data_IF_507193764082
#
_entry.id   IF_507193764082
#
_cell.length_a   1.000
_cell.length_b   1.000
_cell.length_c   1.000
_cell.angle_alpha   90.00
_cell.angle_beta   90.00
_cell.angle_gamma   90.00
#
_symmetry.space_group_name_H-M   'P 1'
#
loop_
_entity.id
_entity.type
_entity.pdbx_description
1 polymer ?
#
# COMPACT_ATOMS: atom_id res chain seq x y z
N UNK A 1 28.72 10.84 9.13
CA UNK A 1 28.78 9.88 8.50
C UNK A 1 27.47 9.46 7.74
N UNK A 2 26.46 10.32 7.04
CA UNK A 2 25.24 9.72 7.16
C UNK A 2 24.82 9.57 5.40
N UNK A 3 25.62 9.44 5.13
CA UNK A 3 25.41 9.09 3.29
C UNK A 3 24.67 7.29 2.64
N UNK A 4 24.39 6.27 3.65
CA UNK A 4 23.99 5.22 2.41
C UNK A 4 22.73 5.01 2.42
N UNK A 5 21.81 5.38 3.35
CA UNK A 5 20.55 5.43 3.57
C UNK A 5 19.81 5.60 1.96
N UNK A 6 20.19 6.54 1.22
CA UNK A 6 19.74 7.68 0.28
C UNK A 6 20.27 6.86 -1.35
N UNK A 7 21.43 5.94 -0.95
CA UNK A 7 21.99 5.21 -2.25
C UNK A 7 21.29 4.13 -2.06
N UNK A 8 20.98 3.14 -1.69
CA UNK A 8 20.64 2.16 -1.97
C UNK A 8 19.42 2.35 -2.23
N UNK A 9 18.24 3.27 -2.08
CA UNK A 9 17.18 3.37 -2.69
C UNK A 9 17.54 4.38 -4.10
N UNK A 10 18.21 4.72 -4.75
CA UNK A 10 18.24 5.26 -5.98
C UNK A 10 19.09 3.61 -6.77
N UNK A 11 19.83 2.80 -6.02
CA UNK A 11 20.36 1.76 -6.81
C UNK A 11 19.53 0.63 -6.88
N UNK A 12 18.25 0.75 -6.17
CA UNK A 12 17.30 -0.52 -5.98
C UNK A 12 16.13 0.41 -7.52
N UNK A 13 16.02 1.47 -7.26
CA UNK A 13 15.42 2.20 -8.45
C UNK A 13 16.20 2.12 -9.84
N UNK A 14 17.43 1.92 -9.86
CA UNK A 14 17.84 1.61 -10.94
C UNK A 14 18.81 0.57 -11.45
N UNK A 15 18.06 -0.77 -10.87
CA UNK A 15 18.11 -1.91 -10.56
C UNK A 15 16.72 -3.65 -10.94
N UNK A 16 15.35 -2.23 -10.47
CA UNK A 16 14.23 -2.49 -10.39
C UNK A 16 14.01 -3.29 -9.88
N UNK A 17 14.62 -3.52 -8.36
CA UNK A 17 14.77 -4.32 -7.53
C UNK A 17 13.94 -3.94 -5.86
N UNK A 18 12.71 -2.82 -6.43
CA UNK A 18 11.98 -2.69 -5.48
C UNK A 18 10.93 -3.62 -5.36
N UNK A 19 10.23 -4.59 -5.76
CA UNK A 19 9.65 -5.50 -5.52
C UNK A 19 9.81 -5.97 -4.54
N UNK A 20 8.50 -6.35 -3.57
CA UNK A 20 8.52 -6.81 -1.84
C UNK A 20 7.54 -7.85 -2.16
N UNK A 21 7.06 -8.90 -1.73
CA UNK A 21 6.27 -9.64 -1.44
C UNK A 21 6.03 -9.75 -0.03
N UNK A 22 4.27 -8.99 -0.28
CA UNK A 22 3.85 -8.97 1.39
C UNK A 22 3.64 -9.86 2.37
N UNK A 23 3.71 -10.40 3.12
CA UNK A 23 2.90 -11.54 4.11
C UNK A 23 1.82 -11.78 4.31
N UNK A 24 0.95 -12.74 4.03
CA UNK A 24 -0.24 -13.37 4.03
C UNK A 24 -0.62 -12.60 5.31
N UNK A 25 -0.04 -12.75 6.49
CA UNK A 25 -0.88 -12.67 8.19
C UNK A 25 -0.97 -11.09 7.97
N UNK A 26 0.00 -10.09 7.16
CA UNK A 26 -0.39 -9.18 7.44
C UNK A 26 -1.32 -8.53 6.31
N UNK A 27 -1.36 -8.75 5.18
CA UNK A 27 -2.88 -9.03 3.92
C UNK A 27 -4.09 -9.24 4.82
N UNK A 28 -3.89 -10.11 5.66
CA UNK A 28 -5.48 -10.78 6.40
C UNK A 28 -5.48 -9.89 7.41
N UNK A 29 -4.45 -9.24 8.36
CA UNK A 29 -4.62 -8.44 9.37
C UNK A 29 -5.37 -6.99 9.06
N UNK A 30 -4.89 -6.46 7.79
CA UNK A 30 -5.51 -5.51 7.50
C UNK A 30 -7.18 -5.57 6.49
N UNK A 31 -6.87 -6.45 5.78
CA UNK A 31 -8.24 -6.77 5.04
C UNK A 31 -9.63 -7.02 5.83
N UNK A 32 -9.30 -8.03 7.20
CA UNK A 32 -10.27 -8.04 8.04
C UNK A 32 -11.22 -7.05 7.97
N UNK A 33 -10.73 -5.63 7.82
CA UNK A 33 -11.17 -4.43 8.14
C UNK A 33 -12.58 -3.86 7.59
N UNK A 34 -11.84 -4.66 5.78
CA UNK A 34 -12.90 -4.06 4.78
C UNK A 34 -13.53 -5.38 4.19
N UNK A 35 -13.94 -6.35 4.97
CA UNK A 35 -14.58 -7.35 4.25
C UNK A 35 -16.10 -6.73 3.69
N UNK A 36 -16.71 -6.10 4.51
CA UNK A 36 -17.47 -5.56 3.69
C UNK A 36 -17.93 -4.86 2.31
N UNK A 37 -16.39 -4.41 2.30
CA UNK A 37 -16.39 -4.04 0.17
C UNK A 37 -16.40 -4.74 -0.71
N UNK A 38 -15.70 -5.57 -0.41
CA UNK A 38 -15.67 -7.04 -1.28
C UNK A 38 -16.73 -7.38 -1.76
N UNK A 39 -18.21 -7.48 -1.24
CA UNK A 39 -19.60 -8.30 -1.62
C UNK A 39 -19.83 -8.15 -2.65
N UNK A 40 -19.95 -8.99 -3.79
CA UNK A 40 -20.13 -8.46 -5.42
C UNK A 40 -19.21 -7.70 -6.16
N UNK A 41 -17.84 -7.50 -5.56
CA UNK A 41 -16.86 -6.52 -6.08
C UNK A 41 -16.01 -7.52 -7.11
N UNK A 42 -15.61 -7.33 -8.76
CA UNK A 42 -14.59 -7.33 -8.85
C UNK A 42 -13.43 -6.99 -8.15
N UNK A 43 -12.34 -7.48 -7.62
CA UNK A 43 -11.00 -7.45 -7.18
C UNK A 43 -9.67 -7.31 -8.10
N UNK A 44 -9.09 -6.58 -8.21
CA UNK A 44 -8.07 -6.35 -9.37
C UNK A 44 -6.64 -6.76 -8.33
N UNK A 45 -5.40 -7.34 -8.08
CA UNK A 45 -4.26 -7.36 -7.93
C UNK A 45 -3.36 -7.26 -8.44
N UNK A 46 -2.62 -6.23 -9.14
CA UNK A 46 -1.54 -5.97 -10.22
C UNK A 46 0.16 -5.78 -9.13
N UNK A 47 0.84 -5.89 -9.72
CA UNK A 47 2.26 -5.73 -9.52
C UNK A 47 3.44 -6.99 -8.79
N UNK A 48 2.47 -7.81 -8.20
CA UNK A 48 2.67 -8.84 -7.70
C UNK A 48 3.13 -10.27 -8.66
N UNK A 49 3.83 -11.42 -8.92
CA UNK A 49 3.56 -12.31 -9.69
C UNK A 49 2.70 -12.86 -9.01
N UNK A 50 1.36 -13.17 -10.25
CA UNK A 50 0.02 -13.96 -9.35
C UNK A 50 0.65 -15.08 -8.87
N UNK A 51 1.89 -16.07 -9.33
CA UNK A 51 1.93 -17.26 -9.31
C UNK A 51 2.28 -17.51 -7.60
N UNK A 52 2.96 -16.45 -7.21
CA UNK A 52 3.44 -16.54 -5.98
C UNK A 52 3.06 -15.33 -4.71
N UNK A 53 1.91 -14.62 -5.60
CA UNK A 53 1.26 -12.98 -5.22
C UNK A 53 0.47 -13.39 -3.56
N UNK A 54 0.73 -13.22 -2.55
CA UNK A 54 -0.58 -13.37 -1.43
C UNK A 54 -1.43 -12.79 -1.26
N UNK A 55 -1.53 -11.72 -2.48
CA UNK A 55 -2.85 -11.06 -2.40
C UNK A 55 -3.68 -11.95 -3.20
N UNK A 56 -3.14 -12.43 -4.13
CA UNK A 56 -3.92 -13.55 -4.91
C UNK A 56 -4.36 -14.91 -4.16
N UNK A 57 -3.71 -15.47 -3.28
CA UNK A 57 -3.92 -16.35 -2.45
C UNK A 57 -4.92 -16.06 -1.37
N UNK A 58 -4.89 -14.97 -0.94
CA UNK A 58 -5.43 -14.39 -0.06
C UNK A 58 -7.10 -14.32 -0.26
N UNK A 59 -7.52 -13.60 -1.57
CA UNK A 59 -8.76 -13.84 -2.45
C UNK A 59 -8.97 -14.62 -3.03
N UNK A 60 -7.90 -15.67 -3.20
CA UNK A 60 -8.79 -16.63 -4.39
C UNK A 60 -9.26 -17.90 -3.20
N UNK A 61 -8.51 -17.73 -1.51
CA UNK A 61 -8.74 -18.67 -0.91
C UNK A 61 -10.33 -18.26 0.02
N UNK A 62 -10.27 -16.80 0.10
CA UNK A 62 -11.05 -16.23 1.06
C UNK A 62 -12.95 -16.00 -0.27
N UNK A 63 -12.53 -16.36 -1.58
CA UNK A 63 -13.18 -15.92 -2.78
C UNK A 63 -14.94 -15.85 -2.07
N UNK A 64 -15.39 -17.12 -1.72
CA UNK A 64 -16.89 -17.54 -1.51
C UNK A 64 -17.02 -16.61 -0.33
N UNK A 65 -16.40 -16.74 1.12
CA UNK A 65 -16.38 -15.95 2.09
C UNK A 65 -16.82 -14.26 2.07
N UNK A 66 -16.04 -14.04 0.85
CA UNK A 66 -16.31 -12.59 0.67
C UNK A 66 -17.10 -12.43 -0.12
N UNK A 67 -17.63 -13.31 -0.73
CA UNK A 67 -18.67 -12.94 -1.90
C UNK A 67 -17.75 -12.25 -3.34
N UNK A 68 -17.12 -12.29 -3.54
CA UNK A 68 -16.14 -11.87 -4.95
C UNK A 68 -16.73 -12.37 -6.06
N UNK A 69 -17.13 -11.75 -7.46
CA UNK A 69 -18.10 -11.54 -8.47
C UNK A 69 -16.45 -12.08 -9.22
N UNK A 70 -15.60 -11.64 -9.57
CA UNK A 70 -14.18 -12.19 -9.88
C UNK A 70 -13.08 -11.66 -9.34
N UNK A 71 -11.90 -12.24 -9.41
CA UNK A 71 -10.42 -11.46 -8.89
C UNK A 71 -10.06 -11.90 -10.09
N UNK A 72 -8.61 -11.10 -10.54
CA UNK A 72 -7.87 -10.91 -11.58
C UNK A 72 -6.69 -10.38 -11.04
N UNK A 73 -5.64 -10.93 -11.52
CA UNK A 73 -4.35 -10.56 -11.15
C UNK A 73 -3.39 -10.30 -11.92
N UNK A 74 -2.35 -9.80 -12.38
CA UNK A 74 -1.36 -9.22 -13.16
C UNK A 74 0.24 -8.82 -12.89
N UNK A 75 1.15 -9.36 -13.53
CA UNK A 75 2.15 -8.75 -13.14
C UNK A 75 3.23 -8.20 -13.95
N UNK A 76 4.05 -7.19 -14.05
CA UNK A 76 5.15 -6.35 -14.54
C UNK A 76 6.13 -8.20 -15.13
N UNK A 77 6.17 -8.33 -16.16
CA UNK A 77 6.93 -9.29 -16.28
C UNK A 77 8.64 -8.30 -16.61
N UNK A 78 9.23 -8.93 -15.31
CA UNK A 78 10.74 -9.00 -15.66
C UNK A 78 11.74 -9.29 -16.17
N UNK A 79 12.00 -8.44 -16.92
CA UNK A 79 13.27 -9.13 -17.84
C UNK A 79 14.77 -9.77 -17.36
N UNK A 80 15.29 -9.87 -16.35
CA UNK A 80 15.92 -10.47 -15.51
C UNK A 80 15.81 -11.79 -15.84
N UNK A 81 15.57 -13.04 -16.35
CA UNK A 81 15.73 -14.06 -16.60
C UNK A 81 17.07 -14.83 -15.98
N UNK A 82 17.00 -15.07 -14.27
CA UNK A 82 17.67 -15.83 -13.75
C UNK A 82 17.42 -17.31 -14.39
N UNK A 83 18.99 -17.75 -14.86
CA UNK A 83 19.31 -19.10 -15.54
C UNK A 83 18.73 -20.47 -14.96
N UNK A 84 18.25 -20.00 -13.69
CA UNK A 84 17.49 -21.12 -12.50
C UNK A 84 16.82 -21.42 -12.31
N UNK A 85 15.58 -20.68 -12.96
CA UNK A 85 14.04 -20.12 -13.22
C UNK A 85 13.36 -21.70 -14.43
N UNK A 86 13.46 -23.21 -13.96
CA UNK A 86 12.47 -23.99 -14.93
C UNK A 86 11.72 -23.71 -15.63
N UNK A 87 10.73 -22.65 -15.60
CA UNK A 87 9.68 -21.87 -16.19
C UNK A 87 9.87 -20.58 -16.56
N UNK A 88 10.44 -20.61 -18.14
CA UNK A 88 9.86 -19.91 -19.09
C UNK A 88 8.82 -19.31 -19.48
N UNK A 89 7.79 -18.67 -19.00
CA UNK A 89 7.10 -18.36 -20.02
C UNK A 89 7.64 -16.80 -20.27
N UNK A 90 7.63 -17.16 -21.44
CA UNK A 90 8.18 -15.80 -22.06
C UNK A 90 7.88 -14.75 -22.56
N UNK A 91 6.38 -14.85 -22.32
CA UNK A 91 5.03 -13.79 -22.15
C UNK A 91 4.84 -13.43 -20.82
N UNK A 92 4.17 -12.24 -20.60
CA UNK A 92 3.39 -11.73 -19.19
C UNK A 92 1.56 -12.25 -19.72
N UNK A 93 1.15 -12.62 -18.01
CA UNK A 93 0.50 -13.52 -17.82
C UNK A 93 -0.44 -12.84 -16.95
N UNK A 94 -1.62 -12.78 -16.72
CA UNK A 94 -2.80 -11.97 -16.05
C UNK A 94 -3.74 -13.68 -15.98
N UNK A 95 -4.02 -13.87 -14.47
CA UNK A 95 -4.89 -14.82 -14.14
C UNK A 95 -6.17 -14.25 -13.63
N UNK A 96 -7.42 -15.10 -14.23
CA UNK A 96 -8.99 -14.61 -13.84
C UNK A 96 -9.44 -15.62 -13.39
N UNK A 97 -10.26 -15.80 -11.73
CA UNK A 97 -10.98 -16.65 -11.02
C UNK A 97 -12.47 -16.12 -10.82
N UNK A 98 -13.11 -17.00 -11.22
CA UNK A 98 -14.73 -16.80 -10.90
C UNK A 98 -15.22 -17.40 -9.87
N UNK A 99 -14.22 -17.92 -9.24
CA UNK A 99 -15.17 -18.92 -7.89
C UNK A 99 -14.86 -20.34 -8.17
N UNK A 100 -15.16 -20.91 -6.78
CA UNK A 100 -15.58 -22.24 -6.63
C UNK A 100 -16.44 -22.83 -7.52
N UNK A 101 -16.12 -23.92 -8.67
CA UNK A 101 -17.28 -24.74 -9.39
C UNK A 101 -17.47 -25.64 -8.90
N UNK A 102 -16.71 -26.44 -8.57
CA UNK A 102 -16.87 -28.42 -7.63
C UNK A 102 -17.03 -28.27 -6.18
N UNK A 103 -17.06 -27.26 -5.46
CA UNK A 103 -17.67 -27.10 -4.40
C UNK A 103 -16.50 -27.40 -3.21
N UNK A 104 -15.41 -27.58 -3.26
CA UNK A 104 -14.71 -27.87 -2.70
C UNK A 104 -14.08 -26.72 -1.61
N UNK A 105 -14.54 -25.14 -1.74
CA UNK A 105 -14.38 -24.11 -1.37
C UNK A 105 -12.85 -23.86 -1.46
N UNK A 106 -11.74 -24.26 -2.42
CA UNK A 106 -10.48 -24.41 -2.26
C UNK A 106 -10.17 -24.02 -3.89
N UNK A 107 -9.47 -22.95 -4.33
CA UNK A 107 -8.64 -22.76 -5.22
C UNK A 107 -8.40 -23.84 -6.38
N UNK A 108 -9.05 -24.61 -7.08
CA UNK A 108 -7.83 -25.22 -8.05
C UNK A 108 -7.29 -24.95 -9.30
N UNK A 109 -5.98 -25.40 -9.56
CA UNK A 109 -5.97 -24.40 -11.13
C UNK A 109 -6.19 -25.10 -12.28
N UNK A 110 -7.85 -25.44 -12.71
CA UNK A 110 -8.28 -25.88 -13.25
C UNK A 110 -9.59 -25.01 -13.37
N UNK A 111 -9.60 -23.93 -12.04
CA UNK A 111 -10.84 -23.33 -12.29
C UNK A 111 -10.15 -21.81 -12.62
N UNK A 112 -9.08 -21.74 -12.56
CA UNK A 112 -7.94 -20.55 -12.54
C UNK A 112 -7.58 -20.01 -14.22
N UNK A 113 -8.21 -19.31 -15.00
CA UNK A 113 -7.77 -19.00 -16.16
C UNK A 113 -6.49 -18.25 -16.63
N UNK A 114 -5.79 -18.66 -16.86
CA UNK A 114 -4.16 -18.20 -17.27
C UNK A 114 -4.22 -17.80 -18.58
N UNK A 115 -3.86 -16.33 -18.88
CA UNK A 115 -4.40 -15.70 -19.98
C UNK A 115 -2.73 -14.64 -20.65
N UNK A 116 -2.65 -14.83 -21.60
CA UNK A 116 -1.04 -14.44 -21.92
C UNK A 116 -1.43 -12.82 -22.53
N UNK A 117 -0.57 -11.98 -21.57
CA UNK A 117 -0.91 -10.78 -22.37
C UNK A 117 0.04 -10.71 -23.27
N UNK A 118 -0.13 -9.44 -24.30
CA UNK A 118 0.46 -8.86 -25.94
C UNK A 118 1.80 -8.12 -25.38
N UNK A 119 1.93 -7.19 -24.19
CA UNK A 119 2.40 -6.19 -23.46
C UNK A 119 3.17 -7.81 -22.18
N UNK A 120 3.86 -6.17 -21.78
CA UNK A 120 4.66 -6.84 -20.79
C UNK A 120 4.26 -6.66 -19.20
N UNK A 121 3.00 -6.14 -19.43
CA UNK A 121 1.94 -6.46 -17.71
C UNK A 121 2.37 -5.00 -17.13
N UNK A 122 2.91 -3.72 -17.46
CA UNK A 122 3.16 -2.71 -17.15
C UNK A 122 1.52 -2.17 -16.94
N UNK A 123 1.31 -1.55 -15.61
CA UNK A 123 0.30 -0.81 -14.94
C UNK A 123 -0.41 0.03 -15.65
N UNK A 124 0.66 0.70 -16.97
CA UNK A 124 0.20 1.99 -17.34
C UNK A 124 0.07 1.16 -19.19
N UNK A 125 0.24 -0.28 -19.07
CA UNK A 125 0.22 -0.42 -20.58
C UNK A 125 -1.48 -0.53 -21.25
N UNK A 126 -1.76 -0.66 -22.48
CA UNK A 126 -3.68 -0.43 -22.70
C UNK A 126 -4.09 -1.41 -22.01
N UNK A 127 -3.49 -2.85 -22.51
CA UNK A 127 -3.87 -3.93 -22.09
C UNK A 127 -4.54 -4.27 -20.14
N UNK A 128 -3.39 -3.23 -19.52
CA UNK A 128 -3.91 -3.49 -18.15
C UNK A 128 -4.65 -2.65 -17.36
N UNK A 129 -4.47 -1.47 -18.55
CA UNK A 129 -5.74 -0.22 -18.29
C UNK A 129 -6.88 -0.94 -18.58
N UNK A 130 -7.17 -2.00 -19.45
CA UNK A 130 -8.62 -2.38 -19.81
C UNK A 130 -8.60 -3.56 -18.66
N UNK A 131 -8.19 -4.38 -18.22
CA UNK A 131 -8.05 -4.94 -16.44
C UNK A 131 -8.61 -4.10 -15.93
N UNK A 132 -7.79 -2.59 -15.68
CA UNK A 132 -8.36 -1.84 -14.23
C UNK A 132 -9.53 -1.28 -14.58
N UNK A 133 -10.11 -1.00 -15.80
CA UNK A 133 -11.70 -0.45 -16.48
C UNK A 133 -12.55 -1.80 -15.72
N UNK A 134 -12.50 -3.33 -15.81
CA UNK A 134 -12.91 -4.04 -14.85
C UNK A 134 -13.33 -4.07 -13.41
N UNK A 135 -12.31 -3.63 -13.15
CA UNK A 135 -11.97 -3.83 -11.90
C UNK A 135 -13.17 -2.80 -10.56
N UNK A 136 -13.68 -3.39 -9.98
CA UNK A 136 -14.08 -2.35 -8.53
C UNK A 136 -12.94 -1.63 -7.97
N UNK A 137 -12.03 -2.53 -7.18
CA UNK A 137 -11.19 -2.38 -5.97
C UNK A 137 -9.91 -3.22 -6.17
N UNK A 138 -8.81 -2.04 -6.95
CA UNK A 138 -7.20 -2.68 -6.77
C UNK A 138 -6.78 -2.93 -5.01
N UNK A 139 -6.43 -3.86 -5.09
CA UNK A 139 -5.50 -4.26 -4.13
C UNK A 139 -3.93 -5.05 -4.06
N UNK A 140 -3.09 -4.38 -3.68
CA UNK A 140 -1.72 -4.66 -4.18
C UNK A 140 -0.64 -3.79 -3.44
N UNK A 141 0.69 -4.16 -3.67
CA UNK A 141 1.53 -3.78 -3.24
C UNK A 141 2.67 -2.75 -4.97
N UNK A 142 2.30 -1.82 -5.60
CA UNK A 142 2.89 -1.01 -5.91
C UNK A 142 4.08 -0.97 -5.89
N UNK A 143 5.20 -0.68 -6.59
CA UNK A 143 6.47 -0.20 -6.86
C UNK A 143 6.37 1.01 -6.23
N UNK A 144 7.35 0.80 -5.25
CA UNK A 144 7.60 2.57 -4.18
C UNK A 144 7.92 3.81 -5.00
N UNK A 145 8.64 3.59 -5.89
CA UNK A 145 9.25 4.16 -6.67
C UNK A 145 8.45 5.31 -7.76
N UNK A 146 6.97 4.47 -8.34
CA UNK A 146 6.14 4.53 -8.98
C UNK A 146 4.70 4.66 -8.62
N UNK A 147 4.96 5.31 -6.62
CA UNK A 147 4.09 5.03 -5.82
C UNK A 147 2.71 6.57 -6.61
N UNK A 148 3.23 7.87 -6.83
CA UNK A 148 2.50 8.36 -7.35
C UNK A 148 1.83 8.60 -8.73
N UNK A 149 2.35 7.88 -9.69
CA UNK A 149 2.19 7.58 -10.68
C UNK A 149 0.89 7.05 -10.47
N UNK A 150 1.41 5.32 -9.86
CA UNK A 150 -0.03 4.74 -9.53
C UNK A 150 -1.37 5.24 -8.72
N UNK A 151 -1.12 6.10 -7.89
CA UNK A 151 -2.14 6.60 -7.45
C UNK A 151 -3.18 7.08 -7.80
N UNK A 152 -1.97 8.26 -9.23
CA UNK A 152 -2.70 8.97 -10.20
C UNK A 152 -3.43 8.32 -10.84
N UNK A 153 -3.23 7.09 -11.49
CA UNK A 153 -3.81 5.94 -12.34
C UNK A 153 -5.14 5.81 -11.54
N UNK A 154 -4.93 5.04 -10.60
CA UNK A 154 -6.05 4.72 -9.65
C UNK A 154 -7.14 6.18 -9.56
N UNK A 155 -7.06 7.44 -9.21
CA UNK A 155 -8.07 8.07 -9.04
C UNK A 155 -8.40 8.70 -10.44
N UNK A 156 -7.24 8.73 -11.05
CA UNK A 156 -8.38 8.83 -12.75
C UNK A 156 -9.45 8.13 -13.18
N UNK A 157 -9.35 6.60 -13.16
CA UNK A 157 -10.18 5.60 -13.60
C UNK A 157 -11.40 5.49 -12.07
N UNK A 158 -11.31 6.38 -11.07
CA UNK A 158 -12.09 6.45 -10.39
C UNK A 158 -12.24 4.87 -9.44
N UNK A 159 -11.28 4.59 -9.33
CA UNK A 159 -11.25 2.88 -8.55
C UNK A 159 -10.79 3.34 -6.71
N UNK A 160 -12.01 1.89 -6.57
CA UNK A 160 -11.66 1.84 -4.82
C UNK A 160 -10.34 1.00 -4.81
N UNK A 161 -9.30 1.49 -3.97
CA UNK A 161 -7.82 0.71 -3.59
C UNK A 161 -7.66 0.70 -1.97
N UNK A 162 -6.83 -0.55 -2.01
CA UNK A 162 -5.97 -0.57 -0.82
C UNK A 162 -4.43 -0.79 -1.11
N UNK A 163 -3.88 -0.02 -1.19
CA UNK A 163 -2.66 -0.13 -1.51
C UNK A 163 -1.17 0.18 -0.49
N UNK A 164 -0.18 -0.65 -0.55
CA UNK A 164 1.14 -0.79 0.22
C UNK A 164 2.06 0.73 -0.20
N UNK A 165 2.37 1.77 0.54
CA UNK A 165 3.15 2.82 0.13
C UNK A 165 4.19 2.88 1.55
N UNK A 166 5.05 3.76 1.18
CA UNK A 166 6.19 4.43 1.97
C UNK A 166 5.11 5.75 2.80
N UNK A 167 5.61 5.91 4.35
CA UNK A 167 5.36 6.80 4.37
C UNK A 167 5.46 8.47 3.93
N UNK A 168 6.54 8.41 3.71
CA UNK A 168 7.25 9.60 2.85
C UNK A 168 6.37 9.83 1.29
N UNK A 169 5.42 9.23 0.89
CA UNK A 169 4.66 9.56 0.11
C UNK A 169 3.53 10.30 0.51
N UNK A 170 3.55 10.75 2.37
CA UNK A 170 2.33 11.62 2.35
C UNK A 170 2.97 12.68 2.09
N UNK A 171 3.90 13.05 1.99
CA UNK A 171 4.72 14.59 1.61
C UNK A 171 5.10 15.10 0.54
N UNK A 172 4.64 13.78 -0.55
CA UNK A 172 4.41 14.28 -2.29
C UNK A 172 3.32 14.98 -2.56
N UNK A 173 3.17 16.28 -3.11
CA UNK A 173 2.24 16.91 -3.00
C UNK A 173 0.86 16.44 -4.26
N UNK A 174 1.01 15.54 -4.44
CA UNK A 174 -0.07 14.88 -5.20
C UNK A 174 -1.03 14.04 -4.30
N UNK A 175 -0.39 13.05 -3.38
CA UNK A 175 -0.73 12.40 -2.50
C UNK A 175 -1.25 13.54 -0.79
N UNK A 176 -0.76 14.86 -0.94
CA UNK A 176 -1.02 15.19 0.36
C UNK A 176 -2.40 15.87 -0.40
N UNK A 177 -2.69 16.17 -1.05
CA UNK A 177 -3.66 16.77 -1.55
C UNK A 177 -4.75 16.04 -1.47
N UNK A 178 -4.81 14.95 -1.93
CA UNK A 178 -5.77 14.09 -1.85
C UNK A 178 -6.35 13.36 -0.54
N UNK A 179 -5.21 13.71 0.09
CA UNK A 179 -5.32 13.72 1.76
C UNK A 179 -5.83 14.75 2.46
N UNK A 180 -5.46 16.13 2.29
CA UNK A 180 -6.38 17.24 2.59
C UNK A 180 -7.55 16.87 2.32
N UNK A 181 -7.73 16.79 1.24
CA UNK A 181 -9.18 16.75 0.60
C UNK A 181 -10.17 15.75 1.02
N UNK A 182 -9.73 14.97 1.89
CA UNK A 182 -10.66 13.78 1.88
C UNK A 182 -10.58 12.76 1.69
N UNK A 183 -10.04 12.51 0.23
CA UNK A 183 -9.95 12.10 -0.67
C UNK A 183 -9.35 10.11 -0.83
N UNK A 184 -8.62 10.19 0.27
CA UNK A 184 -7.59 9.19 0.70
C UNK A 184 -7.16 8.79 2.25
N UNK A 185 -6.94 7.89 2.83
CA UNK A 185 -6.04 8.24 3.79
C UNK A 185 -5.52 6.92 4.40
N UNK A 186 -4.77 6.67 5.33
CA UNK A 186 -3.97 5.65 6.01
C UNK A 186 -4.66 4.55 6.53
N UNK A 187 -4.45 3.14 6.27
CA UNK A 187 -5.51 1.82 6.74
C UNK A 187 -4.99 1.72 8.23
N UNK A 188 -4.85 0.67 8.39
CA UNK A 188 -5.09 0.01 10.11
C UNK A 188 -3.50 0.26 10.36
N UNK A 189 -2.79 -0.49 9.06
CA UNK A 189 -1.54 -0.68 9.28
C UNK A 189 -0.99 -1.59 9.42
N UNK A 190 1.12 -1.75 9.39
CA UNK A 190 1.43 -3.19 9.82
C UNK A 190 1.76 -2.99 11.21
N UNK A 191 1.76 -4.31 11.92
CA UNK A 191 1.66 -4.44 13.26
C UNK A 191 3.29 -4.12 14.11
N UNK A 192 3.64 -2.98 14.63
CA UNK A 192 4.75 -3.36 14.62
C UNK A 192 5.54 -1.94 14.11
N UNK A 193 4.62 -0.98 13.25
CA UNK A 193 4.64 0.24 12.14
C UNK A 193 5.97 -0.37 11.72
N UNK A 194 6.35 -1.27 10.95
CA UNK A 194 7.08 -2.39 10.39
C UNK A 194 6.49 -3.52 9.19
N UNK A 195 6.55 -3.21 7.97
CA UNK A 195 6.99 -4.86 6.80
C UNK A 195 7.57 -5.74 6.66
N UNK A 196 7.31 -6.76 6.74
CA UNK A 196 8.15 -7.61 6.70
C UNK A 196 8.37 -8.02 5.53
N UNK A 197 9.04 -8.15 4.55
CA UNK A 197 8.58 -8.41 3.19
C UNK A 197 9.82 -9.29 2.14
N UNK A 198 9.14 -10.89 1.56
CA UNK A 198 10.26 -11.57 1.04
C UNK A 198 10.60 -11.01 -0.15
N UNK A 199 11.92 -10.54 0.00
CA UNK A 199 12.78 -10.33 -1.58
C UNK A 199 13.71 -11.21 -1.69
N UNK A 200 13.86 -11.84 -3.10
CA UNK A 200 14.58 -12.98 -3.29
C UNK A 200 15.64 -12.64 -4.44
N UNK A 201 15.86 -11.36 -4.34
CA UNK A 201 17.35 -10.80 -4.64
C UNK A 201 17.82 -9.95 -3.85
N UNK A 202 17.80 -9.95 -2.97
CA UNK A 202 18.62 -9.19 -1.48
C UNK A 202 19.43 -10.10 -0.72
N UNK A 203 20.89 -10.67 -0.46
CA UNK A 203 21.21 -11.77 0.27
C UNK A 203 21.76 -10.87 1.55
N UNK A 204 21.83 -9.47 1.67
CA UNK A 204 22.66 -8.62 2.94
C UNK A 204 21.29 -7.21 3.36
N UNK A 205 20.56 -7.70 4.72
CA UNK A 205 19.41 -6.52 4.74
C UNK A 205 20.54 -6.00 6.21
N UNK A 206 19.59 -4.40 5.63
CA UNK A 206 20.21 -3.88 6.95
C UNK A 206 19.94 -4.14 8.22
N UNK A 207 20.46 -3.88 9.50
CA UNK A 207 20.72 -4.61 10.63
C UNK A 207 19.54 -4.12 11.59
N UNK A 208 18.39 -4.81 11.62
CA UNK A 208 17.56 -4.97 12.17
C UNK A 208 17.56 -6.00 13.86
N UNK A 209 17.30 -5.67 14.72
CA UNK A 209 17.35 -6.60 15.58
C UNK A 209 15.98 -7.37 15.71
N UNK A 210 14.83 -7.59 14.69
CA UNK A 210 13.86 -7.79 14.80
C UNK A 210 14.40 -9.30 13.44
N UNK A 211 15.58 -9.94 13.09
CA UNK A 211 15.97 -10.75 12.05
C UNK A 211 14.74 -11.82 11.98
N UNK A 212 13.78 -11.46 10.81
CA UNK A 212 13.08 -12.75 10.37
C UNK A 212 13.66 -13.60 9.07
N UNK A 213 14.46 -15.04 9.26
CA UNK A 213 15.36 -15.41 8.12
C UNK A 213 14.64 -15.23 6.88
N UNK A 214 15.17 -14.74 5.85
CA UNK A 214 14.56 -14.22 4.73
C UNK A 214 13.80 -12.98 4.07
N UNK A 215 13.61 -12.27 5.28
CA UNK A 215 12.82 -11.41 5.14
C UNK A 215 13.62 -10.12 5.35
N UNK A 216 12.86 -9.19 4.83
CA UNK A 216 13.58 -7.81 4.88
C UNK A 216 12.42 -6.68 5.81
N UNK A 217 13.07 -5.76 6.86
CA UNK A 217 11.88 -5.11 7.76
C UNK A 217 12.21 -3.67 7.30
N UNK A 218 11.37 -3.22 6.61
CA UNK A 218 10.76 -2.01 5.79
C UNK A 218 9.56 -1.11 7.02
N UNK A 219 10.94 -0.40 7.16
CA UNK A 219 10.29 1.01 8.04
C UNK A 219 9.05 1.73 7.65
N UNK A 220 8.13 2.19 8.23
CA UNK A 220 7.31 3.32 7.78
C UNK A 220 6.66 2.99 6.32
N UNK A 221 6.15 1.25 6.44
CA UNK A 221 5.54 1.21 5.70
C UNK A 221 3.88 1.09 6.28
N UNK A 222 3.01 1.86 5.39
CA UNK A 222 1.59 1.99 5.27
C UNK A 222 1.01 1.31 4.72
N UNK A 223 -0.29 1.19 4.71
CA UNK A 223 -1.57 1.07 3.64
C UNK A 223 -2.30 2.11 3.71
N UNK A 224 -2.48 2.36 2.16
CA UNK A 224 -3.18 3.98 1.55
C UNK A 224 -4.62 3.41 0.78
N UNK A 225 -5.63 4.03 1.26
CA UNK A 225 -6.67 3.73 0.44
C UNK A 225 -7.99 4.41 0.09
N UNK A 226 -9.32 4.68 -0.38
CA UNK A 226 -10.23 5.22 -0.67
C UNK A 226 -11.80 4.63 0.09
N UNK A 227 -11.36 3.16 0.84
CA UNK A 227 -12.45 2.18 0.86
C UNK A 227 -12.68 3.03 2.46
N UNK A 228 -14.02 3.58 3.12
CA UNK A 228 -13.94 3.88 4.43
C UNK A 228 -14.03 3.04 5.20
N UNK A 229 -13.43 3.03 6.57
CA UNK A 229 -13.12 1.83 7.80
C UNK A 229 -13.39 3.18 9.05
N UNK A 230 -14.05 2.30 9.95
CA UNK A 230 -14.21 2.42 11.68
C UNK A 230 -13.52 3.36 12.28
N UNK A 231 -12.21 3.44 11.68
CA UNK A 231 -11.21 4.56 12.55
C UNK A 231 -11.36 5.49 11.96
N UNK A 232 -11.25 5.94 10.75
CA UNK A 232 -12.09 7.22 10.82
C UNK A 232 -12.86 7.95 11.42
N UNK A 233 -13.92 7.17 11.78
CA UNK A 233 -15.11 8.02 12.60
C UNK A 233 -15.34 7.57 14.12
N UNK A 234 -13.89 7.20 14.47
CA UNK A 234 -13.40 6.87 16.09
C UNK A 234 -13.38 8.32 16.53
N UNK A 235 -14.17 9.02 17.48
CA UNK A 235 -14.21 10.10 18.33
C UNK A 235 -12.41 10.35 18.90
N UNK A 236 -11.77 11.34 18.30
CA UNK A 236 -10.51 11.71 19.15
C UNK A 236 -10.52 11.98 20.43
N UNK A 237 -10.69 11.20 21.37
CA UNK A 237 -10.12 11.27 22.85
C UNK A 237 -9.01 12.37 23.48
N UNK A 238 -9.39 13.48 23.36
CA UNK A 238 -8.81 14.22 23.93
C UNK A 238 -8.70 14.94 25.00
N UNK A 239 -7.00 14.52 25.75
CA UNK A 239 -6.68 14.32 26.86
C UNK A 239 -7.01 15.67 27.71
N UNK A 240 -7.11 16.65 26.86
CA UNK A 240 -7.25 18.18 27.69
C UNK A 240 -8.47 18.94 26.78
N UNK A 241 -9.51 19.67 26.86
CA UNK A 241 -10.29 20.17 26.22
C UNK A 241 -9.53 21.96 26.53
N UNK A 242 -9.57 22.51 25.00
CA UNK A 242 -8.96 23.77 25.27
C UNK A 242 -10.04 24.32 25.88
N UNK A 243 -9.04 25.78 26.94
CA UNK A 243 -9.80 26.16 27.36
C UNK A 243 -9.56 27.87 27.30
N UNK A 244 -9.78 28.84 27.28
CA UNK A 244 -9.54 30.33 26.96
C UNK A 244 -8.60 30.65 27.52
N UNK A 245 -8.58 30.47 28.75
CA UNK A 245 -7.35 31.11 29.52
C UNK A 245 -5.77 30.04 28.76
N UNK A 246 -5.55 28.92 28.41
CA UNK A 246 -4.96 28.43 27.76
C UNK A 246 -4.41 28.94 26.36
N UNK A 247 -4.88 30.38 25.57
CA UNK A 247 -4.68 30.88 24.62
C UNK A 247 -3.48 32.03 24.82
N UNK A 248 -2.95 32.12 26.06
CA UNK A 248 -2.09 33.14 26.48
C UNK A 248 -0.92 32.52 26.57
N UNK A 249 -0.12 31.71 26.31
CA UNK A 249 1.62 31.20 26.49
C UNK A 249 1.96 32.60 26.45
N UNK A 250 2.51 32.52 27.93
CA UNK A 250 3.11 33.90 28.49
C UNK A 250 4.52 33.90 27.67
N UNK A 251 5.37 34.35 26.71
CA UNK A 251 6.60 34.31 26.54
C UNK A 251 7.24 35.55 27.65
N UNK A 252 8.65 34.43 27.57
CA UNK A 252 9.50 35.16 28.06
C UNK A 252 10.03 36.42 28.24
N UNK A 253 9.27 37.09 27.50
CA UNK A 253 9.57 38.54 26.69
C UNK A 253 8.05 39.21 26.44
N UNK A 254 6.79 38.78 27.08
CA UNK A 254 6.14 39.50 27.03
C UNK A 254 4.93 39.52 25.79
N UNK A 255 5.17 39.09 24.79
CA UNK A 255 4.94 38.93 23.22
C UNK A 255 3.84 37.71 23.33
N UNK A 256 2.46 38.04 23.57
CA UNK A 256 1.64 37.42 23.33
C UNK A 256 1.18 36.54 21.84
N UNK A 257 1.19 35.20 21.71
CA UNK A 257 0.67 34.86 19.83
C UNK A 257 -0.57 35.09 20.14
N UNK A 258 -1.17 35.11 19.53
CA UNK A 258 -2.59 34.67 19.01
C UNK A 258 -3.09 33.18 18.30
N UNK A 259 -3.58 32.13 18.84
CA UNK A 259 -3.78 30.86 18.25
C UNK A 259 -5.49 31.21 17.67
N UNK A 260 -5.21 30.80 16.43
CA UNK A 260 -6.41 31.07 15.63
C UNK A 260 -7.58 29.63 16.15
N UNK A 261 -8.98 30.10 16.06
CA UNK A 261 -10.18 29.71 16.82
C UNK A 261 -10.32 28.20 16.24
N UNK A 262 -9.93 27.83 15.47
CA UNK A 262 -10.07 26.50 14.55
C UNK A 262 -9.10 25.48 14.97
N UNK A 263 -8.02 25.35 15.71
CA UNK A 263 -7.20 24.23 15.44
C UNK A 263 -7.57 23.83 17.16
N UNK A 264 -8.26 22.72 16.87
CA UNK A 264 -8.62 21.95 18.20
C UNK A 264 -7.32 20.55 18.92
N UNK A 265 -6.18 21.49 18.96
CA UNK A 265 -4.79 20.57 19.10
C UNK A 265 -4.37 21.30 20.63
N UNK A 266 -3.78 20.80 21.02
CA UNK A 266 -2.61 21.53 22.17
C UNK A 266 -1.59 21.67 21.52
N UNK A 267 -1.41 23.22 21.30
CA UNK A 267 -0.37 23.44 20.94
C UNK A 267 0.87 23.49 21.68
N UNK A 268 1.62 23.10 21.59
CA UNK A 268 2.72 23.04 22.46
C UNK A 268 3.44 24.48 22.34
N UNK A 269 3.71 25.56 23.41
CA UNK A 269 4.15 26.93 23.41
C UNK A 269 5.33 26.83 22.64
N UNK A 270 5.53 26.84 21.56
CA UNK A 270 7.06 27.16 20.91
C UNK A 270 7.41 29.14 20.78
N UNK A 271 8.68 29.00 21.35
CA UNK A 271 9.48 30.37 21.38
C UNK A 271 9.62 30.82 20.01
N UNK A 272 10.14 31.39 19.60
CA UNK A 272 10.44 32.14 18.45
C UNK A 272 11.76 31.63 17.78
N UNK A 273 12.25 31.62 18.95
CA UNK A 273 14.26 30.91 19.01
C UNK A 273 14.03 28.99 18.74
N UNK A 274 12.71 28.35 18.82
CA UNK A 274 12.55 27.04 18.06
C UNK A 274 12.55 26.67 16.54
N UNK A 275 11.81 28.00 16.28
CA UNK A 275 11.75 27.72 14.21
C UNK A 275 12.96 27.83 13.53
N UNK A 276 14.44 27.76 13.87
CA UNK A 276 15.56 27.92 13.11
C UNK A 276 16.32 25.90 13.05
N UNK A 277 15.43 25.38 13.27
CA UNK A 277 15.77 24.00 13.57
C UNK A 277 14.86 22.73 12.88
N UNK A 278 13.94 23.68 12.29
CA UNK A 278 13.25 22.01 11.49
C UNK A 278 13.11 22.86 9.75
#
# INVERSE_FOLDING_TARGET
MTKSLNNNLKNAKSNKKDEFYTQLSDIGNELRHYKAHFKGKVVYCNCDDPRVSNFFHYFSYNFEKLGLKKLIATCYKSQDIDLFTVNNSEKAVYLEYNGDKNGTNEPEREEIDIIELKGDGDFRSAESIELLKQADIVVTNPPFSLFREYVSQLIEYDKKFLIIGHQNAITYKEIFNLIKDNKIWLGFGFTGGAGHFINTQYENYATATDKKDGMIRVSGVHWFTNLDISKRHDDLILYKKYTPEEQSCPTKHGTAFFVPKYLNKPLLCCTKTEWSLW
#
